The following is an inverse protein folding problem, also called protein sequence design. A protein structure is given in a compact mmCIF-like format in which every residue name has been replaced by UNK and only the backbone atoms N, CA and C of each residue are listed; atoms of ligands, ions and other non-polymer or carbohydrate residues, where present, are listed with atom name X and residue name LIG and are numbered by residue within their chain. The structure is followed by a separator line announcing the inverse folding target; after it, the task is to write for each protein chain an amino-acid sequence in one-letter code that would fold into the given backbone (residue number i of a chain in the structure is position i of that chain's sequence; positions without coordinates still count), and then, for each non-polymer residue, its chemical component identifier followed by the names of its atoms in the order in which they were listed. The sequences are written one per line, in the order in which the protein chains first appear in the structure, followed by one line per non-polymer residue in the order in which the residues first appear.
data_IF_829340226456
#
_entry.id   IF_829340226456
#
_cell.length_a   1.000
_cell.length_b   1.000
_cell.length_c   1.000
_cell.angle_alpha   90.00
_cell.angle_beta   90.00
_cell.angle_gamma   90.00
#
_symmetry.space_group_name_H-M   'P 1'
#
loop_
_entity.id
_entity.type
_entity.pdbx_description
1 polymer ?
#
# COMPACT_ATOMS: atom_id res chain seq x y z
N UNK A 1 -17.76 23.00 29.07
CA UNK A 1 -16.94 22.30 28.34
C UNK A 1 -17.38 21.32 27.53
N UNK A 2 -18.13 21.85 26.11
CA UNK A 2 -18.99 21.28 25.31
C UNK A 2 -18.31 20.57 24.39
N UNK A 3 -18.98 19.11 23.92
CA UNK A 3 -18.66 17.90 23.06
C UNK A 3 -17.98 18.39 21.74
N UNK A 4 -18.23 19.82 21.92
CA UNK A 4 -18.11 20.41 20.61
C UNK A 4 -16.43 20.47 19.44
N UNK A 5 -15.90 20.50 21.35
CA UNK A 5 -14.24 21.09 20.85
C UNK A 5 -13.36 19.35 21.12
N UNK A 6 -14.20 18.14 20.96
CA UNK A 6 -13.01 17.09 20.62
C UNK A 6 -13.18 16.50 19.48
N UNK A 7 -13.94 17.48 18.64
CA UNK A 7 -14.15 17.06 17.05
C UNK A 7 -13.11 17.49 15.99
N UNK A 8 -12.15 18.73 16.45
CA UNK A 8 -10.95 19.42 15.67
C UNK A 8 -9.54 19.19 15.96
N UNK A 9 -9.39 18.18 16.77
CA UNK A 9 -7.34 18.46 17.12
C UNK A 9 -7.50 17.49 15.68
N UNK A 10 -7.15 18.68 14.73
CA UNK A 10 -6.38 18.17 13.19
C UNK A 10 -4.75 17.68 14.03
N UNK A 11 -4.35 16.69 13.14
CA UNK A 11 -3.00 16.25 13.52
C UNK A 11 -2.14 17.08 13.19
N UNK A 12 -0.82 17.67 13.77
CA UNK A 12 -0.09 18.71 13.73
C UNK A 12 0.81 18.28 12.17
N UNK A 13 0.55 19.23 11.85
CA UNK A 13 1.35 19.15 10.19
C UNK A 13 2.41 18.51 10.03
N UNK A 14 3.23 18.09 10.69
CA UNK A 14 4.27 17.51 10.52
C UNK A 14 4.17 16.17 10.62
N UNK A 15 2.90 15.64 11.70
CA UNK A 15 3.14 14.14 11.65
C UNK A 15 2.06 14.01 10.71
N UNK A 16 1.46 14.56 10.10
CA UNK A 16 0.47 14.31 8.62
C UNK A 16 1.54 13.94 7.63
N UNK A 17 2.03 14.94 7.30
CA UNK A 17 3.57 15.24 6.33
C UNK A 17 4.07 13.64 6.43
N UNK A 18 4.39 13.16 7.82
CA UNK A 18 5.25 11.90 7.78
C UNK A 18 4.03 10.80 7.97
N UNK A 19 3.38 10.71 7.68
CA UNK A 19 1.91 9.51 7.47
C UNK A 19 1.70 9.90 6.29
N UNK A 20 1.83 11.18 5.47
CA UNK A 20 1.74 10.79 3.85
C UNK A 20 2.59 10.24 3.44
N UNK A 21 4.00 10.37 3.40
CA UNK A 21 5.47 10.09 3.05
C UNK A 21 4.82 8.39 3.45
N UNK A 22 4.96 7.81 4.82
CA UNK A 22 4.80 6.41 5.02
C UNK A 22 3.85 5.42 4.23
N UNK A 23 2.80 5.99 4.06
CA UNK A 23 1.76 5.51 3.20
C UNK A 23 1.62 5.94 1.34
N UNK A 24 2.60 6.25 0.91
CA UNK A 24 3.12 6.67 -0.10
C UNK A 24 3.38 5.71 -1.29
N UNK A 25 2.05 5.17 -2.13
CA UNK A 25 2.43 3.73 -2.92
C UNK A 25 2.26 4.56 -4.58
N UNK A 26 2.69 5.15 -4.90
CA UNK A 26 2.94 6.03 -6.56
C UNK A 26 4.39 6.22 -6.69
N UNK A 27 5.41 6.14 -5.63
CA UNK A 27 7.29 6.11 -5.36
C UNK A 27 7.73 4.91 -5.50
N UNK A 28 8.93 4.23 -6.63
CA UNK A 28 9.97 3.38 -6.59
C UNK A 28 9.73 3.81 -4.30
N UNK A 29 10.47 2.64 -3.79
CA UNK A 29 10.94 2.49 -2.89
C UNK A 29 12.60 2.53 -3.13
N UNK A 30 13.39 3.17 -2.06
CA UNK A 30 14.63 3.01 -1.81
C UNK A 30 15.23 1.26 -1.58
N UNK A 31 15.86 0.99 -2.40
CA UNK A 31 16.79 -0.47 -1.83
C UNK A 31 18.15 -0.16 -1.72
N UNK A 32 18.69 -0.80 -0.77
CA UNK A 32 20.18 -0.66 -0.21
C UNK A 32 21.05 -1.41 -0.98
N UNK A 33 21.99 -1.16 -2.15
CA UNK A 33 22.80 -1.56 -2.71
C UNK A 33 24.09 -0.85 -2.98
N UNK A 34 24.88 -2.00 -3.27
CA UNK A 34 26.23 -1.42 -3.79
C UNK A 34 26.49 -0.88 -4.82
N UNK A 35 27.24 0.28 -4.89
CA UNK A 35 27.78 0.99 -5.87
C UNK A 35 28.25 0.66 -7.19
N UNK A 36 28.90 -0.66 -6.67
CA UNK A 36 29.47 -1.38 -7.95
C UNK A 36 28.62 -3.23 -7.78
N UNK A 37 27.50 -2.80 -8.62
CA UNK A 37 26.75 -4.33 -8.07
C UNK A 37 27.51 -5.52 -8.73
N UNK A 38 27.90 -7.03 -8.21
CA UNK A 38 27.90 -8.15 -8.70
C UNK A 38 27.09 -8.98 -9.09
N UNK A 39 27.01 -10.44 -10.11
CA UNK A 39 25.67 -10.92 -10.23
C UNK A 39 25.27 -11.56 -9.29
N UNK A 40 25.84 -11.63 -7.96
CA UNK A 40 25.35 -12.16 -6.40
C UNK A 40 23.96 -10.92 -6.01
N UNK A 41 24.96 -9.45 -5.93
CA UNK A 41 23.87 -8.67 -5.85
C UNK A 41 22.39 -8.55 -6.36
N UNK A 42 22.45 -8.67 -7.64
CA UNK A 42 21.21 -9.21 -8.45
C UNK A 42 20.20 -9.98 -7.70
N UNK A 43 20.45 -10.97 -7.20
CA UNK A 43 19.63 -12.15 -6.58
C UNK A 43 19.21 -11.52 -5.25
N UNK A 44 20.13 -10.76 -4.11
CA UNK A 44 20.17 -10.13 -2.90
C UNK A 44 18.88 -8.76 -3.49
N UNK A 45 18.82 -8.16 -4.41
CA UNK A 45 18.17 -7.47 -4.92
C UNK A 45 16.81 -7.34 -5.41
N UNK A 46 16.57 -8.42 -5.93
CA UNK A 46 15.15 -8.55 -6.06
C UNK A 46 14.69 -9.21 -5.07
N UNK A 47 15.60 -10.31 -3.82
CA UNK A 47 14.82 -10.26 -2.84
C UNK A 47 14.37 -9.84 -2.07
N UNK A 48 14.73 -8.67 -1.93
CA UNK A 48 14.67 -7.30 -0.94
C UNK A 48 13.69 -6.81 -2.04
N UNK A 49 14.18 -6.05 -2.94
CA UNK A 49 12.49 -5.46 -3.92
C UNK A 49 11.14 -6.70 -4.13
N UNK A 50 11.18 -7.86 -4.03
CA UNK A 50 9.83 -8.75 -3.61
C UNK A 50 9.48 -8.36 -2.20
N UNK A 51 10.22 -8.52 -1.26
CA UNK A 51 9.80 -8.34 0.41
C UNK A 51 9.10 -6.79 0.77
N UNK A 52 9.62 -5.23 -0.08
CA UNK A 52 8.91 -4.01 0.04
C UNK A 52 8.15 -4.48 -1.32
N UNK A 53 7.69 -4.52 -2.41
CA UNK A 53 6.62 -4.88 -3.11
C UNK A 53 5.64 -5.39 -2.23
N UNK A 54 5.64 -6.81 -1.46
CA UNK A 54 4.69 -7.02 -0.87
C UNK A 54 4.39 -5.86 0.37
N UNK A 55 4.95 -5.51 0.52
CA UNK A 55 4.37 -4.36 2.06
C UNK A 55 3.93 -3.11 1.31
N UNK A 56 4.39 -3.22 0.14
CA UNK A 56 3.89 -1.91 -0.63
C UNK A 56 2.57 -2.17 -1.11
N UNK A 57 1.68 -3.12 -1.37
CA UNK A 57 0.73 -3.82 -1.64
C UNK A 57 0.05 -3.56 -0.57
N UNK A 58 -0.18 -3.16 0.91
CA UNK A 58 -0.80 -3.07 1.92
C UNK A 58 -1.18 -1.64 2.14
N UNK A 59 0.40 -0.52 2.08
CA UNK A 59 -0.37 0.62 1.95
C UNK A 59 -1.61 1.56 1.30
N UNK A 60 -2.24 1.10 0.49
CA UNK A 60 -3.57 1.56 -0.11
C UNK A 60 -4.29 1.73 1.00
N UNK A 61 -4.61 0.59 1.80
CA UNK A 61 -5.61 0.45 2.95
C UNK A 61 -5.20 1.31 3.97
N UNK A 62 -3.92 1.48 4.45
CA UNK A 62 -3.87 2.63 5.56
C UNK A 62 -4.49 3.83 4.88
N UNK A 63 -3.85 4.33 3.34
CA UNK A 63 -4.13 5.37 2.56
C UNK A 63 -5.76 5.29 2.81
N UNK A 64 -6.63 4.33 2.20
CA UNK A 64 -7.94 4.51 2.23
C UNK A 64 -8.61 5.07 3.57
N UNK A 65 -7.94 4.64 4.65
CA UNK A 65 -8.08 5.04 6.07
C UNK A 65 -8.07 6.37 6.46
N UNK A 66 -6.75 6.99 6.29
CA UNK A 66 -6.43 7.73 6.20
C UNK A 66 -6.77 8.82 5.73
N UNK A 67 -7.10 8.66 4.39
CA UNK A 67 -7.74 9.93 3.83
C UNK A 67 -9.68 9.97 3.62
N UNK A 68 -9.96 9.43 4.32
CA UNK A 68 -11.10 9.21 4.03
C UNK A 68 -11.75 10.52 4.62
N UNK A 69 -13.12 10.27 2.91
CA UNK A 69 -13.76 11.44 3.45
C UNK A 69 -13.10 12.62 3.43
N UNK A 70 -12.17 12.94 2.42
CA UNK A 70 -10.90 14.19 2.86
C UNK A 70 -11.55 15.46 2.02
N UNK A 71 -12.28 14.86 0.32
CA UNK A 71 -12.62 15.89 -0.82
C UNK A 71 -13.80 15.73 -0.83
N UNK A 72 -14.02 17.08 -0.96
CA UNK A 72 -15.71 17.73 -1.72
C UNK A 72 -15.08 17.44 -2.89
N UNK A 73 -15.97 16.46 -3.71
CA UNK A 73 -15.40 16.81 -5.59
C UNK A 73 -16.81 17.53 -6.15
N UNK A 74 -16.30 18.50 -7.16
CA UNK A 74 -17.24 18.78 -8.18
C UNK A 74 -17.18 17.56 -9.20
N UNK A 75 -18.97 17.32 -9.73
CA UNK A 75 -19.35 16.60 -10.45
C UNK A 75 -18.63 16.14 -12.02
N UNK A 76 -17.96 17.40 -12.19
CA UNK A 76 -17.63 17.88 -13.68
C UNK A 76 -15.70 17.36 -13.48
N UNK A 77 -15.14 17.62 -12.07
CA UNK A 77 -13.79 16.98 -12.05
C UNK A 77 -13.39 15.80 -12.32
N UNK A 78 -11.80 14.98 -13.59
CA UNK A 78 -11.26 14.38 -12.99
C UNK A 78 -10.65 13.86 -12.41
N UNK A 79 -11.85 12.43 -11.70
CA UNK A 79 -11.16 12.14 -9.94
C UNK A 79 -9.71 10.98 -10.37
N UNK A 80 -8.89 11.05 -10.45
CA UNK A 80 -7.79 10.41 -10.37
C UNK A 80 -7.40 9.40 -9.34
N UNK A 81 -7.08 7.81 -10.07
CA UNK A 81 -6.14 6.98 -9.12
C UNK A 81 -4.84 7.35 -8.95
N UNK A 82 -3.86 7.60 -8.06
CA UNK A 82 -2.82 7.73 -7.51
C UNK A 82 -2.15 6.16 -8.29
N UNK A 83 -1.27 6.21 -8.83
CA UNK A 83 -0.17 4.98 -9.40
C UNK A 83 -0.07 4.29 -8.49
N UNK A 84 0.28 2.69 -8.41
CA UNK A 84 1.09 2.02 -7.50
C UNK A 84 1.73 1.10 -8.45
N UNK A 85 2.92 1.55 -7.22
CA UNK A 85 4.57 1.34 -8.04
C UNK A 85 4.87 0.17 -7.17
N UNK A 86 5.67 -1.03 -7.94
CA UNK A 86 6.20 -2.12 -6.95
C UNK A 86 7.60 -2.47 -7.87
N UNK A 87 8.11 -0.88 -7.34
CA UNK A 87 9.48 -0.94 -8.10
C UNK A 87 10.56 -0.52 -7.00
N UNK A 88 11.64 -0.78 -7.29
CA UNK A 88 13.00 0.27 -6.28
C UNK A 88 13.40 1.07 -6.88
N UNK A 89 14.39 1.74 -6.33
CA UNK A 89 15.06 2.63 -6.83
C UNK A 89 16.92 2.41 -6.10
N UNK A 90 17.67 2.83 -6.89
CA UNK A 90 19.05 2.42 -6.47
C UNK A 90 19.72 3.67 -6.12
N UNK A 91 20.01 4.00 -4.36
CA UNK A 91 20.55 5.59 -4.57
C UNK A 91 22.02 5.19 -4.66
N UNK A 92 22.41 4.61 -4.65
CA UNK A 92 23.92 4.03 -5.29
C UNK A 92 24.34 3.89 -6.84
N UNK A 93 23.19 4.16 -7.33
CA UNK A 93 23.07 3.67 -8.62
C UNK A 93 23.02 4.98 -9.34
N UNK A 94 22.69 6.37 -8.64
CA UNK A 94 21.90 7.19 -8.98
C UNK A 94 20.55 7.47 -9.67
N UNK A 95 19.90 6.55 -8.72
CA UNK A 95 18.65 6.36 -8.16
C UNK A 95 17.93 5.53 -9.58
N UNK A 96 18.99 4.41 -10.27
CA UNK A 96 17.96 4.02 -11.22
C UNK A 96 17.22 2.87 -10.67
N UNK A 97 15.83 3.00 -11.61
CA UNK A 97 14.94 1.53 -11.47
C UNK A 97 15.24 0.37 -11.60
N UNK A 98 15.01 0.01 -10.66
CA UNK A 98 14.09 -1.38 -10.82
C UNK A 98 12.94 -2.08 -10.72
N UNK A 99 12.34 -3.16 -11.58
CA UNK A 99 11.01 -3.64 -11.40
C UNK A 99 11.64 -5.11 -11.43
N UNK A 100 10.65 -5.66 -10.93
CA UNK A 100 10.53 -7.55 -10.35
C UNK A 100 10.72 -7.96 -11.68
N UNK A 101 11.51 -9.42 -11.60
CA UNK A 101 11.79 -9.88 -12.49
C UNK A 101 10.42 -10.80 -13.00
N UNK A 102 9.60 -10.17 -14.14
CA UNK A 102 8.16 -11.11 -14.69
C UNK A 102 8.71 -12.62 -14.58
N UNK A 103 9.92 -13.30 -14.45
CA UNK A 103 9.79 -14.77 -14.26
C UNK A 103 9.47 -15.28 -12.93
N UNK A 104 9.33 -14.35 -12.28
CA UNK A 104 8.78 -14.79 -10.75
C UNK A 104 7.16 -15.14 -10.77
N UNK A 105 6.97 -16.24 -10.11
CA UNK A 105 5.77 -16.63 -10.29
C UNK A 105 4.64 -15.92 -9.12
N UNK A 106 3.71 -15.98 -9.64
CA UNK A 106 2.35 -14.77 -9.32
C UNK A 106 2.28 -13.37 -8.93
N UNK A 107 3.31 -12.85 -9.75
CA UNK A 107 3.57 -11.70 -10.13
C UNK A 107 2.38 -10.79 -10.61
N UNK A 108 0.83 -11.77 -11.16
CA UNK A 108 -0.03 -11.33 -11.64
C UNK A 108 -1.30 -11.00 -10.61
N UNK A 109 -0.96 -12.22 -9.61
CA UNK A 109 -1.48 -12.06 -8.20
C UNK A 109 -1.29 -10.96 -7.53
N UNK A 110 0.06 -10.70 -7.42
CA UNK A 110 0.36 -9.48 -6.78
C UNK A 110 0.58 -7.83 -7.23
N UNK A 111 -0.07 -7.85 -8.46
CA UNK A 111 -0.65 -7.11 -8.93
C UNK A 111 -2.42 -6.20 -8.94
N UNK A 112 -3.02 -7.29 -9.17
CA UNK A 112 -4.50 -7.56 -9.42
C UNK A 112 -5.21 -6.60 -8.14
N UNK A 113 -5.20 -7.38 -6.57
CA UNK A 113 -5.68 -7.60 -5.97
C UNK A 113 -4.98 -5.97 -5.09
N UNK A 114 -3.88 -5.73 -4.89
CA UNK A 114 -3.21 -4.30 -4.77
C UNK A 114 -3.71 -2.97 -5.81
N UNK A 115 -3.82 -3.19 -6.99
CA UNK A 115 -4.59 -2.16 -8.13
C UNK A 115 -6.29 -2.22 -7.16
N UNK A 116 -6.81 -2.94 -6.98
CA UNK A 116 -8.08 -3.01 -6.95
C UNK A 116 -8.30 -2.49 -4.76
N UNK A 117 -7.15 -2.56 -4.47
CA UNK A 117 -7.23 -1.67 -3.13
C UNK A 117 -6.80 -0.47 -3.66
N UNK A 118 -5.96 0.32 -4.16
CA UNK A 118 -5.38 1.52 -4.47
C UNK A 118 -6.95 2.05 -5.08
N UNK A 119 -7.35 1.56 -5.78
CA UNK A 119 -8.82 2.64 -6.85
C UNK A 119 -10.09 2.96 -5.74
N UNK A 120 -9.83 1.63 -4.83
CA UNK A 120 -10.98 1.45 -3.33
C UNK A 120 -10.44 2.80 -2.56
N UNK A 121 -9.26 2.98 -2.08
CA UNK A 121 -8.49 3.83 -1.56
C UNK A 121 -8.89 5.28 -2.09
N UNK A 122 -8.57 5.55 -3.50
CA UNK A 122 -8.90 6.53 -3.70
C UNK A 122 -10.60 6.91 -3.87
N UNK A 123 -11.35 6.46 -4.18
CA UNK A 123 -12.69 6.10 -3.98
C UNK A 123 -13.14 7.32 -2.31
N UNK A 124 -13.03 5.96 -1.40
CA UNK A 124 -12.83 6.29 0.02
C UNK A 124 -12.58 7.81 0.20
N UNK A 125 -11.85 8.47 -0.55
CA UNK A 125 -11.07 9.95 -0.57
C UNK A 125 -12.66 10.40 -0.15
N UNK A 126 -13.52 9.99 -1.38
CA UNK A 126 -14.56 11.70 -1.70
C UNK A 126 -15.86 11.36 0.00
N UNK A 127 -15.71 12.84 0.31
CA UNK A 127 -17.13 13.01 0.81
C UNK A 127 -18.56 12.65 0.76
N UNK A 128 -18.99 11.99 1.38
CA UNK A 128 -20.51 12.08 0.99
C UNK A 128 -20.75 13.46 0.17
N UNK A 129 -21.76 13.25 -0.97
CA UNK A 129 -22.63 14.80 -1.04
C UNK A 129 -23.59 14.71 0.03
N UNK A 130 -23.45 15.91 0.52
CA UNK A 130 -24.67 16.22 1.39
C UNK A 130 -25.81 15.51 0.84
N UNK A 131 -26.93 14.91 1.65
CA UNK A 131 -27.84 14.23 0.81
C UNK A 131 -28.88 15.33 0.85
N UNK A 132 -29.55 15.04 -0.52
CA UNK A 132 -30.80 15.49 -0.99
C UNK A 132 -31.31 14.14 0.32
N UNK A 133 -32.73 14.52 0.92
CA UNK A 133 -33.03 13.98 1.24
C UNK A 133 -34.64 13.30 0.47
N UNK A 134 -34.10 12.14 0.28
CA UNK A 134 -35.19 11.26 -0.59
C UNK A 134 -34.76 9.81 0.29
N UNK A 135 -35.60 9.04 1.19
CA UNK A 135 -35.63 8.35 2.17
C UNK A 135 -35.74 6.93 0.65
N UNK A 136 -34.88 5.67 2.11
CA UNK A 136 -34.52 3.90 1.56
C UNK A 136 -33.48 4.35 0.99
N UNK A 137 -32.15 4.70 1.13
CA UNK A 137 -31.32 3.49 0.36
C UNK A 137 -29.84 4.20 0.73
N UNK A 138 -29.32 4.23 1.89
CA UNK A 138 -27.60 4.90 1.83
C UNK A 138 -27.57 4.32 3.45
N UNK A 139 -26.50 2.71 3.13
CA UNK A 139 -25.33 2.41 3.95
C UNK A 139 -24.54 1.50 3.23
N UNK A 140 -25.41 0.59 2.22
CA UNK A 140 -25.46 -1.07 1.89
C UNK A 140 -24.02 -0.59 1.22
N UNK A 141 -22.95 0.63 0.51
CA UNK A 141 -22.13 0.46 -0.39
C UNK A 141 -20.91 0.46 0.27
N UNK A 142 -21.23 1.22 1.64
CA UNK A 142 -19.84 1.47 2.90
C UNK A 142 -19.56 -0.52 3.39
N UNK A 143 -20.59 -0.81 3.41
CA UNK A 143 -20.20 -2.06 4.69
C UNK A 143 -20.48 -3.03 3.71
N UNK A 144 -20.59 -3.29 2.27
CA UNK A 144 -19.89 -4.34 1.55
C UNK A 144 -18.41 -4.24 0.84
N UNK A 145 -18.00 -2.95 0.66
CA UNK A 145 -16.75 -2.60 0.65
C UNK A 145 -15.74 -2.76 1.65
N UNK A 146 -16.08 -2.63 2.53
CA UNK A 146 -15.62 -3.19 4.43
C UNK A 146 -15.35 -4.37 4.46
N UNK A 147 -16.46 -4.93 4.24
CA UNK A 147 -16.46 -6.67 4.47
C UNK A 147 -15.65 -7.18 3.24
N UNK A 148 -15.48 -6.92 2.11
CA UNK A 148 -14.90 -7.20 1.06
C UNK A 148 -13.33 -6.88 1.17
N UNK A 149 -12.53 -5.94 2.11
CA UNK A 149 -11.74 -5.10 2.73
C UNK A 149 -10.95 -5.72 3.65
N UNK A 150 -12.09 -6.38 4.27
CA UNK A 150 -11.92 -6.96 6.10
C UNK A 150 -10.99 -8.54 5.43
N UNK A 151 -11.98 -9.16 4.53
CA UNK A 151 -11.78 -10.35 3.79
C UNK A 151 -10.45 -10.78 2.98
N UNK A 152 -9.62 -9.02 2.49
CA UNK A 152 -9.01 -8.95 1.93
C UNK A 152 -7.29 -8.68 2.80
N UNK A 153 -7.68 -8.16 3.88
CA UNK A 153 -6.48 -7.99 4.57
C UNK A 153 -6.48 -9.45 5.87
N UNK A 154 -7.19 -10.23 5.72
CA UNK A 154 -7.10 -11.69 5.84
C UNK A 154 -6.26 -12.60 5.11
N UNK A 155 -6.53 -12.41 3.87
CA UNK A 155 -5.66 -12.67 2.89
C UNK A 155 -4.43 -12.34 3.04
N UNK A 156 -4.14 -11.35 2.67
CA UNK A 156 -2.69 -10.59 2.80
C UNK A 156 -1.60 -10.79 4.37
N UNK A 157 -2.50 -11.12 5.61
CA UNK A 157 -2.23 -11.96 6.92
C UNK A 157 -1.52 -13.22 5.91
N UNK A 158 -2.49 -13.90 5.69
CA UNK A 158 -1.86 -14.73 5.21
C UNK A 158 -0.77 -15.05 4.64
N UNK A 159 -0.14 -14.17 3.15
CA UNK A 159 1.13 -14.32 2.49
C UNK A 159 1.84 -13.25 3.39
N UNK A 160 1.91 -12.70 4.53
CA UNK A 160 2.70 -12.54 5.35
C UNK A 160 3.63 -13.82 5.86
N UNK A 161 2.62 -14.65 6.28
CA UNK A 161 2.80 -15.78 7.32
C UNK A 161 3.71 -16.92 6.55
N UNK A 162 3.03 -16.97 5.47
CA UNK A 162 3.75 -17.95 4.36
C UNK A 162 5.39 -17.66 4.55
N UNK A 163 6.19 -16.10 4.26
CA UNK A 163 7.37 -15.54 4.39
C UNK A 163 8.49 -15.34 5.48
N UNK A 164 7.58 -15.51 6.55
CA UNK A 164 7.76 -15.84 7.67
C UNK A 164 8.77 -17.13 8.18
N UNK A 165 7.88 -17.86 7.63
CA UNK A 165 8.37 -19.53 7.85
C UNK A 165 9.47 -20.10 6.90
N UNK A 166 9.86 -19.44 5.98
CA UNK A 166 10.95 -19.80 5.40
C UNK A 166 12.52 -19.30 5.65
N UNK A 167 12.38 -18.77 6.72
CA UNK A 167 13.69 -18.65 7.23
C UNK A 167 14.32 -19.16 8.67
N UNK A 168 13.78 -20.51 9.06
CA UNK A 168 13.90 -21.17 10.02
C UNK A 168 14.74 -22.98 9.41
N UNK A 169 15.71 -22.80 8.36
CA UNK A 169 16.61 -23.95 8.03
C UNK A 169 17.99 -23.65 8.60
N UNK A 170 18.29 -23.65 9.66
CA UNK A 170 19.83 -23.62 10.22
C UNK A 170 20.73 -24.79 9.14
N UNK A 171 21.75 -24.11 8.85
CA UNK A 171 22.74 -24.54 8.01
C UNK A 171 23.66 -25.67 9.32
N UNK A 172 22.72 -27.37 8.50
CA UNK A 172 23.82 -27.80 9.77
C UNK A 172 24.94 -27.65 9.34
N UNK A 173 25.81 -27.86 9.99
CA UNK A 173 27.21 -27.82 10.01
C UNK A 173 28.18 -29.36 10.07
N UNK A 174 28.19 -29.78 8.95
CA UNK A 174 28.70 -31.36 9.11
C UNK A 174 30.14 -30.90 9.41
N UNK A 175 30.42 -31.22 10.38
CA UNK A 175 32.14 -31.91 10.61
C UNK A 175 31.88 -33.24 10.36
N UNK A 176 33.53 -33.24 9.87
CA UNK A 176 33.84 -34.90 9.94
C UNK A 176 33.35 -35.81 8.33
#
# INVERSE_FOLDING_TARGET
MSEDDERQQSLPSDLEFVVRRLLCSARPVAIQTSANPSASDQDLQQAQLWQLAQRTTALPLGRGAFTLATIYTLLTEAFTVPKLVLAGRLPAQQNATVNLDPSIRNIQELKSWPEFHNAVAAGLRLAPLQSFHCGHGKAYLFDKVVFKYLKCLYKLIGILKVTRSSKDTKPGIQNL
#
